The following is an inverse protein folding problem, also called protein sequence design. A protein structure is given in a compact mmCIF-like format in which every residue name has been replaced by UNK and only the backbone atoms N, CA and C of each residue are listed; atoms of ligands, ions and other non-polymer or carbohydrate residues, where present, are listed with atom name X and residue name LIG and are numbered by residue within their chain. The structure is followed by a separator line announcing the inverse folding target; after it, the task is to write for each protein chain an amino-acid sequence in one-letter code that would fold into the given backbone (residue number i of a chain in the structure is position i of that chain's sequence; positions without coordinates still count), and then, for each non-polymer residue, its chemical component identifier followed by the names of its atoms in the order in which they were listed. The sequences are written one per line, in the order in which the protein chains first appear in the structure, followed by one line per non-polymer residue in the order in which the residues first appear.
data_IF_998257525030
#
_entry.id   IF_998257525030
#
_cell.length_a   1.000
_cell.length_b   1.000
_cell.length_c   1.000
_cell.angle_alpha   90.00
_cell.angle_beta   90.00
_cell.angle_gamma   90.00
#
_symmetry.space_group_name_H-M   'P 1'
#
loop_
_entity.id
_entity.type
_entity.pdbx_description
1 polymer ?
#
# COMPACT_ATOMS: atom_id res chain seq x y z
N UNK A 1 -11.98 19.50 14.21
CA UNK A 1 -10.80 18.17 14.37
C UNK A 1 -10.35 17.79 12.77
N UNK A 2 -9.30 17.66 12.58
CA UNK A 2 -8.47 18.51 11.31
C UNK A 2 -8.99 16.90 10.54
N UNK A 3 -9.85 16.47 9.81
CA UNK A 3 -10.01 14.89 9.21
C UNK A 3 -8.66 15.26 7.79
N UNK A 4 -7.87 14.35 8.01
CA UNK A 4 -7.23 14.33 7.15
C UNK A 4 -7.54 13.38 6.04
N UNK A 5 -7.54 13.42 4.79
CA UNK A 5 -7.72 12.79 3.45
C UNK A 5 -6.63 11.63 3.38
N UNK A 6 -7.21 10.33 3.39
CA UNK A 6 -6.67 9.10 3.22
C UNK A 6 -6.76 8.40 1.81
N UNK A 7 -5.31 7.75 1.15
CA UNK A 7 -5.79 6.60 0.55
C UNK A 7 -4.92 5.22 0.98
N UNK A 8 -5.46 4.11 0.72
CA UNK A 8 -5.31 2.97 1.03
C UNK A 8 -5.52 2.22 -0.51
N UNK A 9 -4.06 1.64 -0.59
CA UNK A 9 -3.95 1.27 -2.25
C UNK A 9 -3.46 -0.40 -1.73
N UNK A 10 -3.54 -1.48 -2.75
CA UNK A 10 -3.67 -2.83 -2.75
C UNK A 10 -2.88 -3.10 -3.89
N UNK A 11 -1.64 -4.00 -3.58
CA UNK A 11 -0.95 -4.09 -4.77
C UNK A 11 -0.80 -5.56 -4.97
N UNK A 12 -0.68 -6.17 -6.11
CA UNK A 12 -0.90 -7.75 -5.94
C UNK A 12 0.81 -7.73 -7.38
N UNK A 13 1.72 -7.83 -6.56
CA UNK A 13 3.25 -8.05 -7.04
C UNK A 13 3.78 -9.25 -6.80
N UNK A 14 4.30 -9.34 -8.84
CA UNK A 14 4.69 -10.85 -8.90
C UNK A 14 5.51 -11.29 -7.60
N UNK A 15 5.58 -12.84 -7.92
CA UNK A 15 6.44 -12.68 -6.44
C UNK A 15 7.57 -13.13 -6.89
N UNK A 16 8.71 -12.98 -7.88
CA UNK A 16 9.83 -12.98 -8.30
C UNK A 16 10.97 -11.31 -8.09
N UNK A 17 9.29 -10.15 -7.98
CA UNK A 17 9.62 -8.97 -8.22
C UNK A 17 9.06 -8.12 -7.05
N UNK A 18 9.41 -9.02 -5.58
CA UNK A 18 8.58 -8.16 -4.36
C UNK A 18 10.52 -7.46 -4.13
N UNK A 19 11.34 -7.58 -3.86
CA UNK A 19 12.40 -6.99 -3.71
C UNK A 19 12.81 -5.10 -4.69
N UNK A 20 12.70 -5.67 -6.11
CA UNK A 20 12.60 -4.68 -6.70
C UNK A 20 11.18 -3.55 -6.56
N UNK A 21 10.05 -4.05 -6.46
CA UNK A 21 8.64 -3.16 -5.41
C UNK A 21 8.97 -2.56 -4.08
N UNK A 22 9.66 -3.43 -3.25
CA UNK A 22 9.94 -3.13 -2.21
C UNK A 22 11.35 -1.72 -1.81
N UNK A 23 12.06 -1.62 -2.98
CA UNK A 23 12.64 -1.02 -3.14
C UNK A 23 12.00 0.50 -3.78
N UNK A 24 11.36 0.24 -4.91
CA UNK A 24 10.76 1.01 -5.35
C UNK A 24 9.67 2.32 -4.49
N UNK A 25 8.95 1.26 -3.66
CA UNK A 25 8.60 2.15 -2.86
C UNK A 25 9.28 2.93 -1.88
N UNK A 26 10.29 2.08 -1.21
CA UNK A 26 11.33 3.24 -0.39
C UNK A 26 11.59 4.55 -1.08
N UNK A 27 12.12 4.22 -2.89
CA UNK A 27 12.61 5.12 -3.25
C UNK A 27 11.24 6.57 -3.64
N UNK A 28 10.14 5.94 -3.82
CA UNK A 28 8.89 7.02 -3.79
C UNK A 28 8.29 7.63 -2.24
N UNK A 29 8.60 7.01 -0.84
CA UNK A 29 8.73 7.72 0.08
C UNK A 29 10.03 8.97 0.23
N UNK A 30 10.72 8.36 -0.36
CA UNK A 30 12.28 9.38 0.10
C UNK A 30 12.04 10.77 -1.19
N UNK A 31 11.25 10.27 -2.22
CA UNK A 31 10.86 11.49 -3.08
C UNK A 31 9.91 11.91 -2.47
N UNK A 32 8.68 11.02 -1.71
CA UNK A 32 7.29 11.88 -1.55
C UNK A 32 8.05 12.90 -0.41
N UNK A 33 8.97 12.67 0.87
CA UNK A 33 8.88 13.55 1.77
C UNK A 33 10.27 14.86 1.17
N UNK A 34 10.43 14.58 -0.13
CA UNK A 34 11.53 15.96 -0.34
C UNK A 34 9.98 16.97 -1.30
N UNK A 35 9.26 16.70 -1.66
CA UNK A 35 8.18 17.10 -2.04
C UNK A 35 6.96 17.50 -1.46
N UNK A 36 6.49 17.46 -0.62
CA UNK A 36 5.56 17.14 0.14
C UNK A 36 5.65 16.80 1.77
N UNK A 37 5.00 17.39 2.85
CA UNK A 37 4.87 17.05 4.07
C UNK A 37 3.58 16.68 3.98
N UNK A 38 3.26 14.32 4.00
CA UNK A 38 2.76 13.96 4.23
C UNK A 38 2.60 13.80 5.41
N UNK A 39 1.23 13.27 6.18
CA UNK A 39 1.15 12.98 7.68
C UNK A 39 1.57 11.47 7.76
N UNK A 40 1.76 10.84 7.01
CA UNK A 40 1.87 8.97 7.60
C UNK A 40 2.07 8.54 6.26
N UNK A 41 2.73 7.90 6.65
CA UNK A 41 2.76 6.60 5.17
C UNK A 41 3.49 5.42 6.00
N UNK A 42 2.69 4.48 5.32
CA UNK A 42 2.70 2.87 5.68
C UNK A 42 2.57 1.83 4.86
N UNK A 43 3.63 0.43 4.74
CA UNK A 43 3.42 -0.44 3.58
C UNK A 43 3.28 -1.46 4.70
N UNK A 44 2.79 -2.23 4.23
CA UNK A 44 2.31 -3.39 5.04
C UNK A 44 2.42 -4.69 3.75
N UNK A 45 3.23 -5.66 3.90
CA UNK A 45 3.48 -6.90 3.24
C UNK A 45 2.39 -8.16 3.79
N UNK A 46 1.65 -8.57 3.23
CA UNK A 46 0.53 -9.56 3.73
C UNK A 46 1.59 -10.50 3.80
N UNK A 47 1.66 -11.38 4.95
CA UNK A 47 2.16 -12.38 5.32
C UNK A 47 1.62 -13.22 6.37
N UNK A 48 0.63 -13.05 6.69
CA UNK A 48 -0.46 -14.07 7.67
C UNK A 48 -1.78 -13.98 6.94
N UNK A 49 -2.50 -15.26 7.38
CA UNK A 49 -4.07 -15.44 7.10
C UNK A 49 -4.94 -15.99 7.99
N UNK A 50 -6.20 -15.62 8.11
CA UNK A 50 -6.93 -16.31 9.18
C UNK A 50 -7.25 -17.54 8.62
N UNK A 51 -7.01 -18.76 9.93
CA UNK A 51 -7.28 -19.83 10.04
C UNK A 51 -8.58 -20.51 9.09
N UNK A 52 -9.47 -19.99 9.93
CA UNK A 52 -11.00 -20.40 10.16
C UNK A 52 -11.90 -19.59 11.23
N UNK A 53 -13.20 -19.65 10.99
CA UNK A 53 -13.78 -18.63 12.18
C UNK A 53 -14.27 -19.23 13.22
N UNK A 54 -13.28 -20.43 13.33
CA UNK A 54 -13.00 -21.37 14.77
C UNK A 54 -11.80 -20.20 15.77
N UNK A 55 -11.41 -20.54 14.89
CA UNK A 55 -9.72 -20.13 15.39
C UNK A 55 -9.98 -18.22 15.46
N UNK A 56 -11.19 -17.47 14.72
CA UNK A 56 -11.35 -16.06 15.19
C UNK A 56 -11.75 -16.43 16.59
N UNK A 57 -13.08 -16.97 17.07
CA UNK A 57 -14.07 -16.74 18.57
C UNK A 57 -12.95 -17.67 19.31
N UNK A 58 -12.03 -18.53 19.19
CA UNK A 58 -11.07 -18.96 20.42
C UNK A 58 -9.73 -17.75 20.83
N UNK A 59 -10.00 -16.88 19.78
CA UNK A 59 -8.49 -15.95 20.04
C UNK A 59 -7.20 -16.60 19.18
N UNK A 60 -7.26 -17.58 18.70
CA UNK A 60 -6.12 -18.21 17.87
C UNK A 60 -5.19 -17.38 16.83
N UNK A 61 -3.67 -17.38 17.01
CA UNK A 61 -3.09 -16.35 16.04
C UNK A 61 -3.44 -16.79 14.46
N UNK A 62 -3.25 -15.88 14.20
CA UNK A 62 -3.46 -15.71 12.67
C UNK A 62 -1.94 -16.70 12.08
N UNK A 63 -2.66 -17.64 10.57
CA UNK A 63 -1.46 -18.52 10.48
C UNK A 63 -0.36 -18.13 9.09
N UNK A 64 0.94 -18.37 9.61
CA UNK A 64 1.91 -17.85 8.52
C UNK A 64 1.01 -18.62 6.93
N UNK A 65 1.59 -17.51 5.75
CA UNK A 65 1.12 -18.42 4.39
C UNK A 65 2.22 -19.08 3.97
N UNK A 66 1.98 -20.23 3.99
CA UNK A 66 2.77 -21.49 3.15
C UNK A 66 3.10 -21.49 2.24
N UNK A 67 2.69 -20.70 1.05
CA UNK A 67 2.16 -20.88 -0.32
C UNK A 67 2.37 -19.66 -1.05
N UNK A 68 3.01 -18.92 -2.24
CA UNK A 68 2.67 -17.94 -2.64
C UNK A 68 1.96 -18.64 -3.93
N UNK A 69 0.56 -18.65 -4.58
CA UNK A 69 0.14 -19.21 -5.52
C UNK A 69 -0.04 -18.30 -7.09
N UNK A 70 -0.13 -16.70 -6.66
CA UNK A 70 -0.21 -15.81 -7.89
C UNK A 70 0.65 -14.74 -7.36
N UNK A 71 0.79 -14.01 -6.37
CA UNK A 71 0.76 -13.07 -6.08
C UNK A 71 1.20 -12.53 -4.71
N UNK A 72 2.26 -11.35 -4.67
CA UNK A 72 2.58 -11.04 -3.27
C UNK A 72 1.70 -9.75 -2.65
N UNK A 73 0.97 -9.68 -1.59
CA UNK A 73 0.00 -8.59 -1.46
C UNK A 73 0.60 -7.42 -0.75
N UNK A 74 0.92 -6.39 -0.89
CA UNK A 74 0.96 -5.28 -0.51
C UNK A 74 0.02 -3.97 -0.05
N UNK A 75 0.14 -3.51 1.16
CA UNK A 75 -1.01 -1.98 1.36
C UNK A 75 -0.61 -0.82 1.72
N UNK A 76 -0.43 -0.04 1.06
CA UNK A 76 0.22 1.18 1.51
C UNK A 76 -1.14 2.14 2.09
N UNK A 77 -0.72 2.74 2.96
CA UNK A 77 -1.94 3.42 3.91
C UNK A 77 -0.75 4.83 3.45
N UNK A 78 -1.23 5.83 3.18
CA UNK A 78 -0.82 7.07 3.23
C UNK A 78 -2.11 8.37 3.55
N UNK A 79 -1.95 9.34 4.49
CA UNK A 79 -2.64 10.19 4.64
C UNK A 79 -1.57 11.83 4.76
N UNK A 80 -2.51 12.20 3.85
CA UNK A 80 -2.31 13.89 3.51
C UNK A 80 -3.18 15.23 4.17
N UNK A 81 -3.59 16.30 3.76
CA UNK A 81 -4.10 16.89 4.43
C UNK A 81 -5.34 17.64 3.64
N UNK A 82 -5.36 17.31 2.63
CA UNK A 82 -6.54 17.01 1.69
C UNK A 82 -6.62 16.90 0.59
N UNK A 83 -7.97 16.39 -0.30
CA UNK A 83 -8.01 15.66 -1.42
C UNK A 83 -6.83 16.58 -2.46
N UNK A 84 -7.09 17.94 -2.62
CA UNK A 84 -6.35 18.55 -3.29
C UNK A 84 -5.00 18.47 -3.43
N UNK A 85 -4.47 17.99 -2.62
CA UNK A 85 -2.74 18.07 -1.62
C UNK A 85 -2.65 16.56 -2.71
N UNK A 86 -3.81 15.18 -2.58
CA UNK A 86 -4.14 14.07 -3.05
C UNK A 86 -3.86 14.02 -4.41
N UNK A 87 -4.36 15.10 -4.98
CA UNK A 87 -4.70 14.83 -6.61
C UNK A 87 -2.93 15.39 -6.81
N UNK A 88 -2.62 16.54 -6.15
CA UNK A 88 -1.37 17.18 -6.90
C UNK A 88 -0.14 16.31 -6.84
N UNK A 89 -0.18 15.37 -5.79
CA UNK A 89 1.18 14.65 -5.56
C UNK A 89 0.82 13.20 -6.06
N UNK A 90 -0.02 12.93 -6.27
CA UNK A 90 -0.54 11.25 -6.91
C UNK A 90 0.13 12.03 -8.79
N UNK A 91 -0.38 12.84 -9.42
CA UNK A 91 0.09 13.30 -10.57
C UNK A 91 1.63 13.49 -10.52
N UNK A 92 2.19 13.84 -9.79
CA UNK A 92 3.98 14.09 -9.56
C UNK A 92 4.36 12.28 -9.59
N UNK A 93 4.12 11.71 -8.73
CA UNK A 93 4.04 10.53 -8.40
C UNK A 93 3.96 9.51 -9.84
N UNK A 94 2.78 9.78 -10.16
CA UNK A 94 2.15 8.97 -11.37
C UNK A 94 3.26 9.01 -12.64
N UNK A 95 3.72 10.32 -13.02
CA UNK A 95 4.64 11.10 -13.98
C UNK A 95 5.96 10.36 -14.01
N UNK A 96 6.32 9.77 -12.56
CA UNK A 96 7.71 9.18 -12.20
C UNK A 96 7.88 7.84 -11.99
N UNK A 97 6.36 7.24 -11.53
CA UNK A 97 7.13 6.05 -11.02
C UNK A 97 6.01 4.97 -11.90
N UNK A 98 5.11 5.09 -12.88
CA UNK A 98 4.01 4.64 -12.90
C UNK A 98 4.47 3.14 -14.04
N UNK A 99 5.26 3.55 -14.98
CA UNK A 99 5.94 2.18 -15.99
C UNK A 99 6.50 1.59 -15.50
N UNK A 100 7.72 1.71 -13.94
CA UNK A 100 8.34 1.34 -13.48
C UNK A 100 7.39 0.26 -12.59
N UNK A 101 6.32 0.72 -11.94
CA UNK A 101 5.28 0.28 -10.96
C UNK A 101 4.28 -0.77 -11.32
N UNK A 102 4.40 -0.73 -13.25
CA UNK A 102 3.21 -1.66 -13.60
C UNK A 102 4.32 -2.60 -13.73
N UNK A 103 5.28 -2.88 -14.27
CA UNK A 103 6.04 -3.71 -14.40
C UNK A 103 6.20 -5.14 -13.55
N UNK A 104 6.14 -4.21 -12.11
CA UNK A 104 6.27 -5.18 -11.27
C UNK A 104 5.26 -6.03 -10.30
N UNK A 105 3.63 -5.46 -11.34
CA UNK A 105 2.45 -5.49 -11.00
C UNK A 105 2.03 -7.06 -11.80
N UNK A 106 1.31 -7.95 -11.32
CA UNK A 106 0.26 -8.64 -12.13
C UNK A 106 -0.81 -7.58 -12.23
N UNK A 107 -1.43 -7.22 -12.12
CA UNK A 107 -2.47 -6.44 -12.09
C UNK A 107 -2.74 -5.11 -11.58
N UNK A 108 -3.29 -3.79 -12.43
CA UNK A 108 -3.43 -2.72 -11.74
C UNK A 108 -3.72 -2.55 -9.84
N UNK A 109 -3.16 -1.72 -9.50
CA UNK A 109 -3.53 -1.42 -7.88
C UNK A 109 -5.00 -1.47 -7.93
N UNK A 110 -5.68 -1.75 -6.56
CA UNK A 110 -6.94 -1.13 -6.14
C UNK A 110 -6.63 -0.23 -5.33
N UNK A 111 -7.38 0.96 -5.02
CA UNK A 111 -7.41 2.16 -4.49
C UNK A 111 -8.51 2.77 -3.87
N UNK A 112 -8.98 2.72 -2.30
CA UNK A 112 -9.90 3.39 -1.62
C UNK A 112 -9.64 5.27 -1.11
N UNK A 113 -10.49 5.80 -1.47
CA UNK A 113 -10.11 6.88 -0.84
C UNK A 113 -11.29 7.43 -0.05
N UNK A 114 -10.48 8.54 0.90
CA UNK A 114 -11.56 9.00 1.73
C UNK A 114 -10.92 9.78 3.01
N UNK A 115 -12.15 9.97 3.98
CA UNK A 115 -11.48 11.10 5.22
C UNK A 115 -11.57 10.28 6.58
N UNK A 116 -10.34 10.68 7.41
CA UNK A 116 -10.27 9.85 8.55
C UNK A 116 -11.12 10.04 9.38
N UNK A 117 -11.86 9.12 9.83
CA UNK A 117 -12.83 9.40 10.68
C UNK A 117 -12.29 9.84 12.36
N UNK A 118 -11.16 8.78 12.58
CA UNK A 118 -11.07 8.39 13.88
C UNK A 118 -9.34 8.04 13.53
#
# INVERSE_FOLDING_TARGET
MNRSFVEVSVYQVKPDMTKDFENLISEMKDYLNEISDFNDFKVMKRTHRIKDYDAIKNGEPPVRLKRITKSVKYVIYWELADENMHGKVTQVIFGKYRKRLNKLLIVPEDKFLGERII
#
